data_IF_197673032672
#
_entry.id   IF_197673032672
#
_cell.length_a   1.000
_cell.length_b   1.000
_cell.length_c   1.000
_cell.angle_alpha   90.00
_cell.angle_beta   90.00
_cell.angle_gamma   90.00
#
_symmetry.space_group_name_H-M   'P 1'
#
loop_
_entity.id
_entity.type
_entity.pdbx_description
1 polymer ?
#
# COMPACT_ATOMS: atom_id res chain seq x y z
N UNK A 1 6.51 27.40 -6.74
CA UNK A 1 5.74 26.25 -7.21
C UNK A 1 5.93 24.73 -6.32
N UNK A 2 5.31 25.05 -4.54
CA UNK A 2 5.49 23.93 -3.42
C UNK A 2 4.27 23.70 -2.76
N UNK A 3 2.60 24.16 -3.38
CA UNK A 3 1.74 23.70 -2.19
C UNK A 3 0.88 23.17 -2.91
N UNK A 4 0.64 22.80 -4.47
CA UNK A 4 -0.13 22.44 -5.29
C UNK A 4 -0.41 20.95 -5.61
N UNK A 5 0.99 20.21 -5.05
CA UNK A 5 0.69 18.28 -5.36
C UNK A 5 -0.12 17.58 -3.69
N UNK A 6 0.03 18.31 -2.92
CA UNK A 6 -0.76 17.37 -1.71
C UNK A 6 -2.14 17.53 -1.81
N UNK A 7 -2.73 18.53 -2.88
CA UNK A 7 -4.06 18.99 -3.08
C UNK A 7 -4.66 17.87 -4.39
N UNK A 8 -3.90 17.10 -5.33
CA UNK A 8 -4.47 16.50 -6.18
C UNK A 8 -4.52 15.05 -5.56
N UNK A 9 -4.68 14.55 -4.12
CA UNK A 9 -5.44 13.00 -3.63
C UNK A 9 -6.21 13.35 -3.30
N UNK A 10 -7.07 14.13 -2.78
CA UNK A 10 -8.75 14.58 -2.20
C UNK A 10 -9.74 14.14 -2.96
N UNK A 11 -9.69 13.26 -4.49
CA UNK A 11 -11.22 13.50 -5.26
C UNK A 11 -10.80 12.01 -5.68
N UNK A 12 -9.86 10.93 -5.43
CA UNK A 12 -10.04 9.75 -5.79
C UNK A 12 -10.26 8.40 -4.55
N UNK A 13 -11.78 8.24 -5.22
CA UNK A 13 -12.55 7.38 -4.25
C UNK A 13 -11.51 6.65 -3.86
N UNK A 14 -11.48 6.12 -2.28
CA UNK A 14 -11.19 5.04 -1.81
C UNK A 14 -11.66 3.56 -2.67
N UNK A 15 -10.21 2.65 -2.62
CA UNK A 15 -10.95 1.27 -3.21
C UNK A 15 -12.13 0.63 -1.77
N UNK A 16 -12.37 -0.55 -2.58
CA UNK A 16 -12.98 -1.21 -1.57
C UNK A 16 -12.49 -3.26 -1.38
N UNK A 17 -13.06 -3.32 -0.34
CA UNK A 17 -12.90 -4.94 -0.32
C UNK A 17 -13.04 -6.07 -1.96
N UNK A 18 -13.91 -5.65 -2.30
CA UNK A 18 -14.13 -6.62 -3.67
C UNK A 18 -13.28 -5.89 -4.43
N UNK A 19 -12.78 -4.65 -4.19
CA UNK A 19 -11.44 -4.76 -5.69
C UNK A 19 -10.24 -5.52 -4.81
N UNK A 20 -9.96 -5.51 -4.00
CA UNK A 20 -8.75 -6.86 -3.42
C UNK A 20 -9.34 -7.92 -3.57
N UNK A 21 -10.48 -8.38 -3.70
CA UNK A 21 -10.79 -9.90 -4.02
C UNK A 21 -10.20 -10.18 -5.76
N UNK A 22 -10.35 -9.40 -6.44
CA UNK A 22 -10.55 -9.54 -7.86
C UNK A 22 -8.54 -9.57 -8.24
N UNK A 23 -7.82 -8.78 -6.66
CA UNK A 23 -6.86 -8.87 -7.03
C UNK A 23 -5.48 -10.59 -7.08
N UNK A 24 -4.66 -10.43 -7.99
CA UNK A 24 -3.73 -11.33 -7.47
C UNK A 24 -3.26 -11.66 -6.21
N UNK A 25 -3.50 -13.19 -5.95
CA UNK A 25 -2.65 -13.63 -4.56
C UNK A 25 -1.92 -13.17 -3.68
N UNK A 26 -0.66 -13.03 -4.67
CA UNK A 26 0.06 -12.05 -3.41
C UNK A 26 -0.23 -10.22 -3.46
N UNK A 27 -1.03 -9.93 -4.15
CA UNK A 27 -1.48 -8.38 -3.78
C UNK A 27 -2.69 -8.80 -2.46
N UNK A 28 -3.54 -10.01 -2.08
CA UNK A 28 -4.52 -10.22 -1.34
C UNK A 28 -3.60 -10.62 0.02
N UNK A 29 -2.43 -11.19 -0.02
CA UNK A 29 -1.83 -11.92 1.30
C UNK A 29 -1.02 -10.27 1.70
N UNK A 30 -0.77 -9.21 0.69
CA UNK A 30 0.20 -8.17 1.36
C UNK A 30 -0.91 -7.44 2.01
N UNK A 31 -2.53 -7.22 1.75
CA UNK A 31 -3.20 -6.69 2.12
C UNK A 31 -3.92 -7.25 3.72
N UNK A 32 -3.50 -8.52 3.44
CA UNK A 32 -4.11 -8.86 4.92
C UNK A 32 -3.00 -9.09 5.44
N UNK A 33 -1.81 -8.55 5.12
CA UNK A 33 -0.64 -8.61 6.21
C UNK A 33 -0.79 -6.77 6.50
N UNK A 34 -1.01 -6.00 5.72
CA UNK A 34 -1.40 -4.59 6.28
C UNK A 34 -2.61 -4.39 7.05
N UNK A 35 -3.12 -5.33 7.04
CA UNK A 35 -4.51 -4.77 7.84
C UNK A 35 -4.50 -5.48 9.38
N UNK A 36 -3.05 -6.07 9.66
CA UNK A 36 -2.39 -6.63 10.95
C UNK A 36 -1.41 -5.87 11.45
N UNK A 37 -0.55 -5.04 10.73
CA UNK A 37 0.46 -4.81 10.98
C UNK A 37 0.11 -3.05 10.87
N UNK A 38 -0.91 -2.73 10.72
CA UNK A 38 -1.41 -1.13 9.89
C UNK A 38 -0.80 -0.91 9.36
N UNK A 39 0.88 -0.44 9.32
CA UNK A 39 1.68 0.58 8.84
C UNK A 39 2.70 -0.23 8.74
N UNK A 40 3.82 -0.45 7.27
CA UNK A 40 4.82 -1.17 7.09
C UNK A 40 5.84 -0.96 6.31
N UNK A 41 7.19 -0.67 6.18
CA UNK A 41 8.08 -0.41 5.06
C UNK A 41 7.51 -1.13 3.91
N UNK A 42 8.61 -1.63 3.00
CA UNK A 42 8.78 -2.49 1.85
C UNK A 42 9.14 -3.87 2.37
N UNK A 43 10.20 -3.67 2.83
CA UNK A 43 11.05 -5.11 3.25
C UNK A 43 10.37 -5.63 4.80
N UNK A 44 9.82 -4.61 5.54
CA UNK A 44 9.11 -5.63 6.44
C UNK A 44 7.75 -6.28 5.97
N UNK A 45 7.42 -5.62 5.04
CA UNK A 45 6.41 -6.16 4.39
C UNK A 45 6.80 -7.48 3.66
N UNK A 46 8.43 -7.88 2.76
CA UNK A 46 8.46 -8.64 2.47
C UNK A 46 9.07 -9.91 3.33
N UNK A 47 9.43 -9.13 4.88
CA UNK A 47 9.66 -10.15 6.07
C UNK A 47 8.60 -11.44 6.03
N UNK A 48 7.65 -10.34 6.67
CA UNK A 48 5.93 -10.83 7.10
C UNK A 48 5.26 -11.80 6.22
N UNK A 49 4.93 -11.43 4.76
CA UNK A 49 4.65 -12.63 3.54
C UNK A 49 5.72 -13.10 3.17
N UNK A 50 7.00 -13.48 3.61
CA UNK A 50 7.71 -14.57 3.05
C UNK A 50 8.09 -14.38 1.61
N UNK A 51 7.73 -13.38 0.70
CA UNK A 51 7.41 -13.13 -0.74
C UNK A 51 8.94 -12.45 -1.39
N UNK A 52 9.34 -12.64 -1.90
CA UNK A 52 10.27 -11.50 -2.82
C UNK A 52 10.19 -10.29 -2.93
N UNK A 53 11.01 -9.80 -2.66
CA UNK A 53 10.50 -7.90 -2.96
C UNK A 53 9.92 -7.42 -3.91
N UNK A 54 10.72 -8.00 -5.26
CA UNK A 54 9.66 -7.75 -6.67
C UNK A 54 8.05 -8.33 -6.58
N UNK A 55 8.22 -9.15 -5.88
CA UNK A 55 6.73 -9.79 -5.65
C UNK A 55 5.69 -9.04 -5.03
N UNK A 56 6.67 -8.79 -3.70
CA UNK A 56 6.13 -7.54 -2.59
C UNK A 56 5.66 -6.06 -3.09
N UNK A 57 6.63 -5.53 -4.29
CA UNK A 57 6.42 -4.61 -5.04
C UNK A 57 5.25 -4.43 -6.16
N UNK A 58 5.31 -5.64 -6.96
CA UNK A 58 4.27 -5.50 -7.50
C UNK A 58 2.35 -6.09 -6.83
N UNK A 59 2.77 -5.99 -5.53
CA UNK A 59 1.63 -6.36 -5.21
C UNK A 59 1.25 -4.98 -4.41
N UNK A 60 2.04 -4.15 -4.04
CA UNK A 60 2.04 -3.02 -3.42
C UNK A 60 1.53 -2.19 -4.68
N UNK A 61 1.81 -2.04 -5.68
CA UNK A 61 1.57 -1.16 -6.92
C UNK A 61 0.87 -1.87 -7.73
N UNK A 62 -0.17 -2.99 -7.44
CA UNK A 62 -1.79 -3.47 -7.86
C UNK A 62 -2.42 -2.98 -6.65
N UNK A 63 -2.05 -2.64 -5.50
CA UNK A 63 -3.46 -2.13 -4.09
C UNK A 63 -3.24 -0.49 -4.50
N UNK A 64 -2.03 -0.44 -4.60
CA UNK A 64 -2.15 1.23 -5.05
C UNK A 64 -2.73 2.01 -6.37
N UNK A 65 -2.78 1.16 -7.35
CA UNK A 65 -3.80 1.28 -8.44
C UNK A 65 -5.12 0.94 -8.37
N UNK A 66 -5.71 0.66 -7.53
CA UNK A 66 -7.09 0.65 -6.87
C UNK A 66 -7.43 1.52 -5.56
N UNK A 67 -6.40 1.86 -5.32
CA UNK A 67 -6.90 2.78 -4.30
C UNK A 67 -7.13 2.10 -2.65
N UNK A 68 -6.30 1.00 -2.51
CA UNK A 68 -7.03 0.77 -1.37
C UNK A 68 -5.92 0.66 -0.10
N UNK A 69 -4.25 1.37 -0.98
CA UNK A 69 -3.10 1.82 0.43
C UNK A 69 -2.71 2.75 0.26
N UNK A 70 -2.54 3.56 1.11
CA UNK A 70 -1.64 4.78 1.29
C UNK A 70 -0.22 4.84 1.37
N UNK A 71 0.96 5.57 1.03
CA UNK A 71 2.07 5.39 0.48
C UNK A 71 2.77 6.80 0.91
N UNK A 72 3.55 6.97 1.97
CA UNK A 72 4.13 8.32 2.73
C UNK A 72 5.59 7.78 2.55
N UNK A 73 6.04 8.89 2.84
CA UNK A 73 7.85 8.77 3.29
C UNK A 73 8.31 8.54 4.64
N UNK A 74 8.89 7.69 5.27
CA UNK A 74 9.21 7.30 6.67
C UNK A 74 10.13 8.92 7.01
N UNK A 75 9.42 9.13 7.96
CA UNK A 75 9.96 10.48 8.81
C UNK A 75 11.44 10.06 9.23
N UNK A 76 11.78 8.64 9.79
CA UNK A 76 12.95 8.03 10.10
C UNK A 76 14.30 7.85 9.18
N UNK A 77 13.85 7.74 7.57
CA UNK A 77 14.27 7.39 6.40
C UNK A 77 13.43 7.80 5.46
N UNK A 78 13.48 9.11 5.20
CA UNK A 78 12.90 9.79 3.94
C UNK A 78 13.10 9.00 2.72
N UNK A 79 14.03 8.18 2.09
CA UNK A 79 14.45 7.06 1.35
C UNK A 79 13.17 5.97 1.21
N UNK A 80 12.88 5.85 2.19
CA UNK A 80 12.00 4.56 2.56
C UNK A 80 10.48 5.06 2.46
N UNK A 81 9.86 4.11 1.62
CA UNK A 81 8.17 4.52 2.21
C UNK A 81 7.35 3.50 3.02
N UNK A 82 6.28 4.33 4.36
CA UNK A 82 5.48 3.60 4.89
C UNK A 82 4.21 3.35 3.84
N UNK A 83 3.89 1.84 3.98
CA UNK A 83 2.32 1.61 3.17
C UNK A 83 1.40 1.40 4.53
N UNK A 84 0.16 1.83 4.29
CA UNK A 84 -0.77 1.17 5.29
C UNK A 84 -2.22 0.70 4.06
N UNK A 85 -2.73 0.23 4.96
CA UNK A 85 -4.02 -0.16 4.44
C UNK A 85 -5.65 1.31 4.38
N UNK A 86 -5.76 1.46 3.19
CA UNK A 86 -6.77 2.50 3.34
C UNK A 86 -7.83 2.13 1.98
N UNK A 87 -8.79 1.10 2.97
CA UNK A 87 -9.78 0.71 2.57
C UNK A 87 -11.13 1.41 3.38
N UNK A 88 -12.33 1.83 2.66
CA UNK A 88 -13.96 1.95 3.24
C UNK A 88 -14.51 0.30 3.35
N UNK A 89 -15.35 0.32 4.34
CA UNK A 89 -15.94 -0.54 4.95
C UNK A 89 -16.85 -1.55 4.07
#
# INVERSE_FOLDING_TARGET
MSASESLRQETKSRGTWDDVRDLPPSAKLVAKVLEYNETMTQQEIAEETLLPARTVRYALNRLDEENVIDSRFSFSDARKRLYSLEIDE
#
